data_IF_243833406195
#
_entry.id   IF_243833406195
#
_cell.length_a   1.000
_cell.length_b   1.000
_cell.length_c   1.000
_cell.angle_alpha   90.00
_cell.angle_beta   90.00
_cell.angle_gamma   90.00
#
_symmetry.space_group_name_H-M   'P 1'
#
loop_
_entity.id
_entity.type
_entity.pdbx_description
1 polymer ?
#
# COMPACT_ATOMS: atom_id res chain seq x y z
N UNK A 1 24.27 23.69 14.32
CA UNK A 1 24.37 22.95 13.22
C UNK A 1 23.11 22.55 13.16
N UNK A 2 21.55 22.81 12.80
CA UNK A 2 19.71 22.58 12.73
C UNK A 2 20.22 21.33 12.64
N UNK A 3 19.15 21.15 13.23
CA UNK A 3 18.76 19.78 13.82
C UNK A 3 18.48 18.38 12.66
N UNK A 4 19.40 17.37 12.69
CA UNK A 4 19.04 16.40 10.96
C UNK A 4 17.62 16.72 11.22
N UNK A 5 16.32 16.31 9.54
CA UNK A 5 15.55 16.55 9.48
C UNK A 5 14.96 14.80 9.65
N UNK A 6 14.12 15.06 10.72
CA UNK A 6 13.47 13.22 10.87
C UNK A 6 12.19 13.70 9.77
N UNK A 7 11.38 12.45 9.14
CA UNK A 7 10.68 11.86 8.35
C UNK A 7 9.56 11.77 8.56
N UNK A 8 8.30 11.21 8.80
CA UNK A 8 7.26 10.67 8.57
C UNK A 8 7.22 9.72 7.41
N UNK A 9 6.55 8.47 7.70
CA UNK A 9 6.72 7.49 6.81
C UNK A 9 5.53 6.57 6.79
N UNK A 10 4.32 7.03 5.98
CA UNK A 10 3.23 5.64 5.46
C UNK A 10 3.47 5.14 5.09
N UNK A 11 3.95 3.68 5.51
CA UNK A 11 4.21 2.54 4.79
C UNK A 11 2.62 2.01 4.12
N UNK A 12 2.12 2.21 3.50
CA UNK A 12 0.50 1.84 3.02
C UNK A 12 0.92 0.23 2.49
N UNK A 13 -0.02 -0.61 3.01
CA UNK A 13 -0.27 -1.69 2.12
C UNK A 13 0.16 -1.57 0.07
N UNK A 14 -0.97 -0.81 0.03
CA UNK A 14 -0.88 -0.01 -2.10
C UNK A 14 -0.12 0.86 -2.12
N UNK A 15 -0.23 1.68 -1.38
CA UNK A 15 0.97 3.13 -1.65
C UNK A 15 1.39 3.22 -0.53
N UNK A 16 2.55 3.96 -0.31
CA UNK A 16 3.68 4.56 0.61
C UNK A 16 3.11 6.26 0.58
N UNK A 17 3.05 7.06 1.37
CA UNK A 17 3.21 8.29 1.68
C UNK A 17 4.42 8.74 2.32
N UNK A 18 5.24 9.68 2.36
CA UNK A 18 6.55 10.79 3.40
C UNK A 18 6.26 11.75 3.35
N UNK A 19 6.69 12.48 4.20
CA UNK A 19 6.31 13.71 5.21
C UNK A 19 7.49 14.27 5.68
N UNK A 20 7.42 15.87 5.75
CA UNK A 20 8.44 16.20 6.67
C UNK A 20 7.35 16.97 7.41
N UNK A 21 7.91 17.64 9.13
CA UNK A 21 7.65 18.79 9.81
C UNK A 21 9.17 19.93 9.04
N UNK A 22 8.56 21.16 8.65
CA UNK A 22 9.46 22.14 8.30
C UNK A 22 8.58 23.20 8.48
N UNK A 23 8.95 24.60 8.53
CA UNK A 23 8.53 26.08 8.82
C UNK A 23 7.33 25.95 9.14
N UNK A 24 6.75 25.39 10.48
CA UNK A 24 6.00 25.04 11.29
C UNK A 24 4.38 24.35 10.47
N UNK A 25 4.62 24.11 9.57
CA UNK A 25 3.98 22.97 8.74
C UNK A 25 4.29 21.68 8.21
N UNK A 26 3.63 20.74 7.99
CA UNK A 26 3.80 19.74 7.51
C UNK A 26 3.83 19.82 5.89
N UNK A 27 4.58 19.07 5.37
CA UNK A 27 5.20 18.81 3.93
C UNK A 27 5.12 17.64 3.69
N UNK A 28 4.27 17.32 2.40
CA UNK A 28 3.93 15.84 2.16
C UNK A 28 4.59 16.10 0.50
N UNK A 29 5.44 14.78 0.41
CA UNK A 29 6.94 15.22 -0.75
C UNK A 29 6.19 14.73 -1.90
N UNK A 30 6.46 14.97 -2.76
CA UNK A 30 5.57 14.65 -4.40
C UNK A 30 7.36 13.50 -4.64
N UNK A 31 7.23 12.23 -5.51
CA UNK A 31 8.05 11.65 -5.97
C UNK A 31 8.63 12.06 -7.06
N UNK A 32 9.28 11.95 -8.11
CA UNK A 32 10.11 12.37 -8.79
C UNK A 32 8.90 11.89 -10.37
N UNK A 33 7.57 11.37 -10.09
CA UNK A 33 6.70 11.66 -11.29
C UNK A 33 5.25 13.03 -10.47
N UNK A 34 5.57 13.42 -9.59
CA UNK A 34 4.68 14.39 -8.94
C UNK A 34 3.87 13.61 -8.00
N UNK A 35 3.67 12.58 -8.07
CA UNK A 35 2.88 12.29 -7.19
C UNK A 35 2.90 11.98 -5.41
N UNK A 36 1.60 12.40 -5.19
CA UNK A 36 2.19 12.63 -3.17
C UNK A 36 2.18 11.41 -2.88
N UNK A 37 1.89 10.03 -3.58
CA UNK A 37 1.79 8.71 -2.62
C UNK A 37 2.35 8.23 -3.90
N UNK A 38 3.32 7.09 -3.46
CA UNK A 38 3.94 5.88 -4.59
C UNK A 38 4.02 4.81 -4.37
N UNK A 39 3.30 4.19 -5.75
CA UNK A 39 3.31 2.68 -5.01
C UNK A 39 4.03 1.55 -4.34
N UNK A 40 3.43 1.00 -3.32
CA UNK A 40 4.55 -0.01 -2.70
C UNK A 40 4.78 -1.08 -3.49
N UNK A 41 5.25 -1.05 -4.43
CA UNK A 41 5.51 -2.08 -5.39
C UNK A 41 7.18 -1.99 -5.75
N UNK A 42 7.56 -3.47 -5.70
CA UNK A 42 9.18 -3.66 -5.99
C UNK A 42 8.79 -4.63 -7.14
N UNK A 43 9.44 -4.44 -8.29
CA UNK A 43 9.74 -5.40 -9.63
C UNK A 43 11.20 -5.55 -9.99
N UNK A 44 11.75 -6.51 -9.98
CA UNK A 44 12.87 -7.13 -10.36
C UNK A 44 13.35 -7.57 -11.71
N UNK A 45 14.08 -7.29 -12.59
CA UNK A 45 14.47 -7.34 -14.24
C UNK A 45 15.89 -8.15 -13.87
N UNK A 46 16.48 -8.05 -15.70
CA UNK A 46 17.58 -8.64 -16.05
C UNK A 46 18.72 -7.56 -15.55
N UNK A 47 18.66 -5.54 -15.39
CA UNK A 47 19.12 -5.06 -15.10
C UNK A 47 19.11 -4.52 -13.51
N UNK A 48 18.30 -3.95 -13.45
CA UNK A 48 17.67 -3.14 -12.15
C UNK A 48 16.32 -3.25 -10.93
N UNK A 49 16.39 -2.76 -10.40
CA UNK A 49 15.46 -2.67 -9.72
C UNK A 49 14.39 -1.95 -9.61
N UNK A 50 13.41 -1.90 -10.15
CA UNK A 50 12.15 -0.93 -9.99
C UNK A 50 11.71 -0.82 -8.62
N UNK A 51 11.62 0.26 -8.39
CA UNK A 51 10.49 0.85 -6.94
C UNK A 51 9.73 1.77 -7.17
N UNK A 52 8.14 1.99 -7.00
CA UNK A 52 7.42 2.58 -7.14
C UNK A 52 6.35 2.30 -8.42
N UNK A 53 6.29 3.85 -9.07
CA UNK A 53 4.87 4.23 -10.24
C UNK A 53 6.28 3.16 -11.38
N UNK A 54 7.26 3.27 -11.28
CA UNK A 54 8.37 2.18 -12.31
C UNK A 54 8.02 0.87 -12.37
N UNK A 55 7.76 0.46 -11.08
CA UNK A 55 7.34 -0.78 -10.56
C UNK A 55 5.91 -1.83 -11.14
N UNK A 56 5.16 -0.49 -10.55
CA UNK A 56 3.67 -0.25 -11.40
C UNK A 56 3.66 -0.88 -12.47
N UNK A 57 3.80 0.08 -13.94
CA UNK A 57 3.87 0.10 -14.29
C UNK A 57 4.10 -0.97 -15.52
N UNK A 58 4.81 -1.59 -15.08
CA UNK A 58 5.78 -2.75 -15.89
C UNK A 58 4.80 -4.19 -15.40
N UNK A 59 4.29 -4.03 -14.04
CA UNK A 59 3.36 -5.51 -14.05
C UNK A 59 2.51 -6.20 -14.86
N UNK A 60 2.10 -6.02 -15.80
CA UNK A 60 1.90 -6.54 -17.16
C UNK A 60 2.19 -7.63 -17.79
N UNK A 61 3.73 -7.04 -17.91
CA UNK A 61 5.17 -7.60 -18.64
C UNK A 61 5.74 -8.38 -17.82
N UNK A 62 5.80 -7.90 -16.80
CA UNK A 62 6.84 -8.69 -15.33
C UNK A 62 6.03 -9.47 -14.22
N UNK A 63 5.15 -9.80 -14.54
CA UNK A 63 4.01 -10.11 -13.12
C UNK A 63 4.97 -10.80 -12.56
N UNK A 64 5.50 -12.12 -12.42
CA UNK A 64 6.15 -12.58 -11.52
C UNK A 64 7.17 -12.24 -10.78
N UNK A 65 7.91 -11.50 -11.22
CA UNK A 65 9.03 -10.51 -10.53
C UNK A 65 9.13 -9.38 -10.11
N UNK A 66 7.49 -8.54 -9.90
CA UNK A 66 7.20 -7.65 -9.63
C UNK A 66 6.24 -7.99 -8.51
N UNK A 67 6.60 -7.80 -6.95
CA UNK A 67 5.70 -8.04 -5.57
C UNK A 67 5.48 -6.42 -5.47
N UNK A 68 4.26 -6.70 -4.96
CA UNK A 68 3.37 -6.09 -4.32
C UNK A 68 2.86 -6.87 -2.73
N UNK A 69 2.01 -5.75 -2.20
CA UNK A 69 1.60 -6.14 -0.67
C UNK A 69 2.29 -7.04 0.16
N UNK A 70 3.45 -6.60 -0.08
CA UNK A 70 4.17 -7.17 1.29
C UNK A 70 3.84 -6.56 2.40
N UNK A 71 3.34 -5.85 3.16
CA UNK A 71 2.61 -5.70 4.19
C UNK A 71 1.43 -6.45 5.11
N UNK A 72 1.28 -7.25 4.23
CA UNK A 72 0.55 -8.24 4.38
C UNK A 72 1.23 -10.00 5.21
N UNK A 73 2.67 -9.83 4.92
CA UNK A 73 3.41 -11.00 5.25
C UNK A 73 4.59 -10.82 6.19
N UNK A 74 4.59 -9.60 6.55
CA UNK A 74 5.97 -9.06 7.05
C UNK A 74 5.61 -9.26 9.03
N UNK A 75 6.26 -9.96 9.69
CA UNK A 75 6.37 -10.59 11.15
C UNK A 75 5.65 -11.57 11.06
N UNK A 76 4.76 -11.94 9.84
CA UNK A 76 3.94 -13.26 9.66
C UNK A 76 4.87 -14.54 9.51
N UNK A 77 3.96 -15.64 9.77
CA UNK A 77 4.55 -17.20 9.62
C UNK A 77 3.79 -17.48 8.01
N UNK A 78 4.82 -18.44 7.05
CA UNK A 78 4.27 -19.15 5.78
C UNK A 78 3.30 -19.42 6.26
N UNK A 79 3.23 -20.79 7.10
CA UNK A 79 2.35 -21.86 7.79
C UNK A 79 1.13 -21.06 8.23
N UNK A 80 0.58 -19.83 8.53
CA UNK A 80 -0.54 -18.42 8.96
C UNK A 80 -1.60 -19.01 7.58
N UNK A 81 -2.70 -19.19 8.38
CA UNK A 81 -3.92 -19.38 7.14
C UNK A 81 -4.09 -18.12 6.39
N UNK A 82 -4.03 -17.49 6.94
CA UNK A 82 -3.81 -15.72 6.28
C UNK A 82 -3.35 -15.97 5.51
N UNK A 83 -1.46 -16.07 5.11
CA UNK A 83 -0.36 -16.04 4.26
C UNK A 83 -0.64 -16.55 3.26
N UNK A 84 -1.36 -17.72 3.54
CA UNK A 84 -1.69 -19.29 2.98
C UNK A 84 -3.01 -18.79 1.41
N UNK A 85 -4.20 -17.64 2.26
CA UNK A 85 -4.86 -17.29 1.41
C UNK A 85 -4.40 -15.89 0.21
N UNK A 86 -3.53 -15.36 1.17
CA UNK A 86 -3.07 -14.18 0.20
C UNK A 86 -1.62 -14.34 -1.16
N UNK A 87 -1.54 -15.14 -0.84
CA UNK A 87 -0.65 -16.38 -1.27
C UNK A 87 -1.37 -16.89 -2.85
N UNK A 88 -2.55 -17.16 -2.97
CA UNK A 88 -3.62 -17.42 -3.87
C UNK A 88 -3.61 -16.47 -4.63
N UNK A 89 -3.75 -15.03 -4.67
CA UNK A 89 -3.63 -13.39 -5.18
C UNK A 89 -2.88 -12.99 -5.55
N UNK A 90 -1.50 -13.66 -5.21
CA UNK A 90 -0.26 -13.13 -5.73
C UNK A 90 0.10 -13.68 -7.10
N UNK A 91 0.96 -12.74 -8.05
CA UNK A 91 1.71 -13.38 -8.90
C UNK A 91 3.30 -13.94 -9.11
N UNK A 92 3.47 -13.68 -7.77
CA UNK A 92 4.71 -13.88 -7.99
C UNK A 92 4.85 -15.19 -6.65
N UNK A 93 6.14 -15.94 -6.66
CA UNK A 93 6.46 -17.07 -5.49
C UNK A 93 6.88 -16.49 -4.04
N UNK A 94 5.96 -17.25 -3.50
CA UNK A 94 6.25 -17.28 -1.85
C UNK A 94 6.38 -18.60 -1.20
N UNK A 95 7.13 -19.11 -0.45
CA UNK A 95 8.05 -20.07 0.18
C UNK A 95 8.32 -20.17 1.54
N UNK A 96 8.19 -21.12 1.93
CA UNK A 96 8.95 -21.20 3.61
C UNK A 96 10.03 -21.17 3.53
N UNK A 97 10.78 -20.38 4.82
CA UNK A 97 12.21 -20.10 4.78
C UNK A 97 12.09 -20.73 6.46
N UNK A 98 13.68 -20.32 6.88
CA UNK A 98 13.98 -20.05 7.87
C UNK A 98 13.33 -19.96 9.06
N UNK A 99 12.91 -20.87 9.87
CA UNK A 99 11.93 -20.07 11.47
C UNK A 99 10.29 -20.46 10.94
N UNK A 100 10.37 -20.84 9.77
CA UNK A 100 8.93 -20.86 8.62
C UNK A 100 8.59 -19.16 8.86
N UNK A 101 9.29 -18.35 7.81
CA UNK A 101 9.50 -17.45 7.58
C UNK A 101 8.81 -17.23 5.91
N UNK A 102 8.13 -16.21 5.76
CA UNK A 102 7.65 -16.53 4.19
C UNK A 102 8.39 -15.93 2.97
N UNK A 103 9.29 -16.59 2.27
CA UNK A 103 10.16 -15.82 1.52
C UNK A 103 9.84 -15.75 0.23
N UNK A 104 10.09 -14.64 -0.41
CA UNK A 104 9.59 -14.24 -2.00
C UNK A 104 10.73 -14.45 -2.87
N UNK A 105 10.27 -15.48 -4.05
CA UNK A 105 11.39 -15.66 -4.82
C UNK A 105 11.17 -14.65 -5.97
N UNK A 106 12.16 -14.67 -6.68
CA UNK A 106 12.08 -13.35 -8.20
C UNK A 106 13.34 -13.66 -8.77
N UNK A 107 13.10 -13.56 -10.25
CA UNK A 107 14.64 -13.55 -10.78
C UNK A 107 14.90 -12.15 -11.04
N UNK A 108 15.94 -11.93 -10.37
CA UNK A 108 16.72 -10.43 -10.90
C UNK A 108 18.58 -10.91 -11.06
N UNK A 109 18.24 -10.33 -12.35
CA UNK A 109 19.92 -10.32 -13.10
C UNK A 109 20.06 -12.06 -13.57
N UNK A 110 19.15 -12.12 -14.10
CA UNK A 110 19.45 -13.73 -14.72
C UNK A 110 19.68 -14.99 -13.27
N UNK A 111 19.53 -14.55 -12.11
CA UNK A 111 19.59 -15.75 -11.07
C UNK A 111 18.30 -15.60 -10.08
N UNK A 112 17.88 -16.85 -9.49
CA UNK A 112 17.29 -16.90 -8.98
C UNK A 112 17.23 -15.87 -6.76
N UNK A 113 16.92 -15.11 -6.51
CA UNK A 113 16.67 -14.63 -5.63
C UNK A 113 15.91 -14.72 -4.69
N UNK A 114 15.83 -15.01 -3.53
CA UNK A 114 15.05 -14.25 -1.97
C UNK A 114 14.91 -13.99 -1.04
N UNK A 115 13.66 -12.97 -1.23
CA UNK A 115 13.79 -11.78 0.05
C UNK A 115 12.77 -12.25 0.64
N UNK A 116 13.23 -11.42 1.99
CA UNK A 116 12.44 -11.28 2.95
C UNK A 116 11.28 -10.73 3.00
N UNK A 117 10.12 -10.58 3.45
CA UNK A 117 8.99 -8.79 3.70
C UNK A 117 9.76 -7.93 3.74
N UNK A 118 10.67 -7.90 5.29
CA UNK A 118 11.12 -6.98 5.74
C UNK A 118 12.04 -5.87 4.64
N UNK A 119 12.98 -7.19 3.89
CA UNK A 119 13.77 -6.41 2.54
C UNK A 119 12.96 -5.63 1.51
N UNK A 120 11.95 -6.64 1.28
CA UNK A 120 11.13 -5.84 0.14
C UNK A 120 10.78 -4.17 0.92
N UNK A 121 10.09 -4.41 1.61
CA UNK A 121 9.60 -3.28 2.87
C UNK A 121 10.49 -2.28 2.64
N UNK A 122 11.72 -2.72 2.93
CA UNK A 122 13.01 -1.94 3.39
C UNK A 122 13.41 -0.93 1.62
N UNK A 123 13.08 -1.93 0.26
CA UNK A 123 13.72 -0.84 -0.93
C UNK A 123 12.25 -0.24 -0.80
N UNK A 124 11.07 -0.18 -0.61
CA UNK A 124 10.11 0.71 -0.39
C UNK A 124 10.48 2.11 0.18
N UNK A 125 10.58 1.55 1.80
CA UNK A 125 11.45 2.58 2.73
C UNK A 125 12.70 3.64 2.05
N UNK A 126 13.48 3.11 1.09
CA UNK A 126 14.56 3.42 0.57
C UNK A 126 14.02 4.49 -0.59
N UNK A 127 13.39 4.22 -1.28
CA UNK A 127 12.89 4.95 -2.26
C UNK A 127 11.85 5.87 -1.79
N UNK A 128 11.23 6.14 -0.48
CA UNK A 128 10.72 7.03 0.64
C UNK A 128 11.74 8.12 0.89
N UNK A 129 13.04 7.17 1.37
CA UNK A 129 13.99 8.25 2.15
C UNK A 129 14.60 9.35 0.82
N UNK A 130 15.04 8.70 -0.44
CA UNK A 130 15.52 9.31 -1.36
C UNK A 130 14.54 10.09 -2.15
N UNK A 131 13.25 9.92 -2.20
CA UNK A 131 11.98 11.34 -2.30
C UNK A 131 12.15 12.07 -1.55
N UNK A 132 12.05 12.06 0.07
CA UNK A 132 12.71 13.06 0.77
C UNK A 132 14.01 13.71 1.04
N UNK A 133 15.04 12.90 0.58
CA UNK A 133 16.21 13.43 0.68
C UNK A 133 16.22 14.45 -0.89
N UNK A 134 16.23 13.95 -2.09
CA UNK A 134 15.65 14.98 -3.02
C UNK A 134 14.84 16.25 -2.92
N UNK A 135 14.00 16.30 -2.00
CA UNK A 135 13.44 17.11 -1.87
C UNK A 135 13.99 18.56 -0.69
N UNK A 136 14.59 17.86 0.13
CA UNK A 136 14.99 18.23 1.18
C UNK A 136 16.59 18.87 0.93
N UNK A 137 17.19 18.84 -0.44
CA UNK A 137 18.54 18.92 -0.71
C UNK A 137 19.66 17.90 0.13
N UNK A 138 21.16 18.09 -0.86
CA UNK A 138 21.98 16.86 -0.14
C UNK A 138 22.76 17.53 1.18
N UNK A 139 22.53 18.75 1.70
CA UNK A 139 23.19 19.14 2.42
C UNK A 139 22.11 18.69 3.85
N UNK A 140 21.26 18.56 3.86
CA UNK A 140 20.37 17.68 4.54
C UNK A 140 20.28 16.79 4.98
N UNK A 141 20.73 15.48 5.02
CA UNK A 141 20.45 14.33 5.35
C UNK A 141 19.85 13.18 5.96
N UNK A 142 18.82 12.44 5.02
CA UNK A 142 17.79 12.00 5.85
C UNK A 142 18.38 11.05 6.64
N UNK A 143 18.12 10.69 7.83
CA UNK A 143 18.46 9.48 8.49
C UNK A 143 17.81 9.07 9.69
N UNK A 144 16.67 9.79 9.64
CA UNK A 144 15.62 9.46 11.15
C UNK A 144 14.30 9.72 10.32
N UNK A 145 13.72 8.51 11.36
CA UNK A 145 12.21 8.15 10.79
C UNK A 145 10.87 8.14 11.43
N UNK A 146 10.25 8.00 11.36
CA UNK A 146 8.62 7.73 12.26
C UNK A 146 8.33 6.77 11.20
N UNK A 147 7.55 5.45 11.33
CA UNK A 147 6.64 4.90 10.33
C UNK A 147 5.65 4.64 10.83
N UNK A 148 4.36 4.55 10.76
CA UNK A 148 3.29 4.18 10.80
C UNK A 148 3.28 2.64 10.51
N UNK A 149 2.40 2.08 11.19
CA UNK A 149 1.79 0.53 10.97
C UNK A 149 0.12 0.30 11.99
N UNK A 150 -0.72 -0.75 11.14
CA UNK A 150 -2.00 -0.42 11.72
C UNK A 150 -2.35 -0.98 12.86
N UNK A 151 -2.96 -0.72 13.87
CA UNK A 151 -3.13 -0.47 15.16
C UNK A 151 -3.27 -1.78 15.86
N UNK A 152 -3.62 -2.98 14.90
CA UNK A 152 -3.46 -4.49 15.41
C UNK A 152 -2.62 -4.93 15.43
N UNK A 153 -1.45 -4.33 14.59
CA UNK A 153 0.18 -5.05 14.41
C UNK A 153 0.95 -5.56 15.68
N UNK A 154 0.96 -6.62 15.85
CA UNK A 154 1.60 -7.64 16.87
C UNK A 154 3.33 -6.99 16.94
N UNK A 155 3.58 -7.42 18.21
CA UNK A 155 5.12 -7.16 18.31
C UNK A 155 6.12 -7.64 17.13
N UNK A 156 5.89 -8.85 16.54
CA UNK A 156 6.59 -9.20 15.79
C UNK A 156 6.43 -8.43 14.54
N UNK A 157 5.47 -7.77 14.31
CA UNK A 157 5.49 -7.47 13.12
C UNK A 157 5.54 -5.75 12.98
N UNK A 158 5.59 -5.45 14.17
CA UNK A 158 6.17 -3.74 14.64
C UNK A 158 7.75 -4.12 14.51
N UNK A 159 8.48 -5.06 15.15
CA UNK A 159 9.63 -5.08 14.96
C UNK A 159 10.30 -5.29 13.52
N UNK A 160 9.61 -6.47 13.05
CA UNK A 160 9.81 -6.78 11.12
C UNK A 160 9.90 -5.22 10.67
N UNK A 161 8.68 -4.26 10.71
CA UNK A 161 9.01 -3.06 10.28
C UNK A 161 9.97 -2.73 10.53
N UNK A 162 10.72 -1.99 11.75
CA UNK A 162 11.63 -1.24 12.52
C UNK A 162 12.51 -1.88 11.64
N UNK A 163 12.91 -2.95 11.45
CA UNK A 163 14.28 -3.57 10.88
C UNK A 163 14.27 -3.32 9.18
N UNK A 164 12.75 -3.77 8.93
CA UNK A 164 13.00 -3.08 7.27
C UNK A 164 13.68 -1.75 7.30
N UNK A 165 13.23 -0.66 8.05
CA UNK A 165 13.84 0.83 8.60
C UNK A 165 15.35 1.04 8.38
N UNK A 166 16.05 -0.40 9.41
CA UNK A 166 17.00 -0.37 9.83
C UNK A 166 17.73 -0.98 8.42
N UNK A 167 16.91 -1.76 7.30
CA UNK A 167 17.66 -2.50 6.41
C UNK A 167 17.65 -1.24 5.74
N UNK A 168 16.81 -0.01 5.22
CA UNK A 168 16.85 0.83 4.22
C UNK A 168 17.77 2.27 5.16
N UNK A 169 18.70 1.80 5.94
CA UNK A 169 19.51 2.89 6.55
C UNK A 169 19.02 4.10 7.40
N UNK A 170 17.66 4.16 8.17
CA UNK A 170 17.22 4.67 8.91
C UNK A 170 17.04 4.74 10.15
N UNK A 171 17.43 4.98 10.81
CA UNK A 171 17.38 5.14 12.34
C UNK A 171 15.89 5.17 12.37
N UNK A 172 14.84 4.18 13.46
CA UNK A 172 13.07 4.13 13.73
C UNK A 172 13.50 4.92 14.85
N UNK A 173 13.16 6.21 15.10
CA UNK A 173 12.76 6.84 16.40
C UNK A 173 11.50 6.25 16.75
N UNK A 174 10.39 5.70 16.08
CA UNK A 174 9.33 5.57 16.66
C UNK A 174 8.83 4.72 15.41
N UNK A 175 7.78 3.72 15.85
CA UNK A 175 6.54 3.10 15.24
C UNK A 175 5.48 3.52 16.27
N UNK A 176 4.22 4.14 14.67
CA UNK A 176 3.37 4.94 15.39
C UNK A 176 2.35 4.17 14.84
N UNK A 177 1.11 4.19 15.53
CA UNK A 177 -0.25 3.75 15.15
C UNK A 177 -0.88 4.47 14.10
N UNK A 178 -0.60 3.85 13.11
CA UNK A 178 -1.69 4.40 11.64
C UNK A 178 -2.96 5.64 12.26
N UNK A 179 -3.93 4.89 13.11
CA UNK A 179 -5.12 5.92 13.57
C UNK A 179 -4.40 7.14 14.42
N UNK A 180 -3.13 6.74 15.06
CA UNK A 180 -3.06 7.99 16.26
C UNK A 180 -2.41 8.98 15.41
N UNK A 181 -1.47 8.33 14.28
CA UNK A 181 -0.79 9.12 13.39
C UNK A 181 -2.36 10.15 12.93
N UNK A 182 -3.44 9.64 12.14
CA UNK A 182 -4.20 10.50 11.76
C UNK A 182 -5.05 11.46 12.50
N UNK A 183 -5.12 10.89 14.50
CA UNK A 183 -5.52 12.00 15.36
C UNK A 183 -4.49 12.89 14.91
N UNK A 184 -3.19 13.14 15.26
CA UNK A 184 -2.28 14.50 15.46
C UNK A 184 -3.10 14.83 14.00
N UNK A 185 -2.53 14.67 12.75
CA UNK A 185 -2.49 14.75 11.69
C UNK A 185 -3.71 16.05 11.51
N UNK A 186 -4.73 15.04 12.48
CA UNK A 186 -6.22 16.32 12.60
C UNK A 186 -6.80 17.68 13.49
N UNK A 187 -5.15 17.23 14.28
CA UNK A 187 -4.94 18.73 15.00
C UNK A 187 -6.23 18.27 16.31
N UNK A 188 -6.13 16.87 16.86
CA UNK A 188 -7.27 16.98 17.89
C UNK A 188 -6.33 17.24 19.37
N UNK A 189 -5.34 16.97 19.27
CA UNK A 189 -4.14 17.51 20.37
C UNK A 189 -4.70 18.72 20.39
N UNK A 190 -4.59 19.57 19.24
CA UNK A 190 -4.76 21.24 19.84
C UNK A 190 -6.09 21.94 20.06
N UNK A 191 -6.91 21.19 19.64
CA UNK A 191 -8.33 21.53 19.49
C UNK A 191 -8.79 21.12 21.45
N UNK A 192 -8.17 20.07 21.72
CA UNK A 192 -8.36 19.69 23.33
C UNK A 192 -7.70 20.78 24.17
N UNK A 193 -6.87 21.92 23.54
CA UNK A 193 -6.18 22.88 24.55
C UNK A 193 -6.66 23.90 24.09
N UNK A 194 -7.62 24.43 23.61
CA UNK A 194 -8.50 25.54 22.65
C UNK A 194 -9.81 25.73 23.50
N UNK A 195 -10.15 24.69 24.62
CA UNK A 195 -11.83 25.27 24.84
C UNK A 195 -12.52 24.14 24.88
N UNK A 196 -12.23 22.69 24.76
CA UNK A 196 -13.12 21.84 25.21
C UNK A 196 -12.60 20.99 26.04
N UNK A 197 -12.64 21.20 27.77
CA UNK A 197 -12.26 20.59 28.78
C UNK A 197 -13.06 19.66 28.93
N UNK A 198 -12.01 18.29 28.72
CA UNK A 198 -13.13 16.85 28.89
C UNK A 198 -12.33 15.86 28.11
N UNK A 199 -12.52 14.39 28.30
CA UNK A 199 -11.91 13.58 27.68
C UNK A 199 -13.05 13.22 25.97
N UNK A 200 -12.23 13.38 25.50
CA UNK A 200 -12.85 13.05 23.96
C UNK A 200 -12.97 11.84 23.34
N UNK A 201 -13.80 10.96 22.74
CA UNK A 201 -13.90 9.95 21.95
C UNK A 201 -14.07 10.47 20.53
N UNK A 202 -13.14 9.85 19.60
CA UNK A 202 -12.84 9.91 17.98
C UNK A 202 -12.85 8.80 17.79
N UNK A 203 -13.61 7.77 16.86
CA UNK A 203 -13.44 7.43 15.68
C UNK A 203 -12.64 7.71 14.76
N UNK A 204 -12.39 6.97 14.69
CA UNK A 204 -10.79 6.61 12.75
C UNK A 204 -11.15 5.34 12.26
N UNK A 205 -12.19 5.47 11.17
CA UNK A 205 -12.82 4.49 10.02
C UNK A 205 -11.36 4.89 8.96
N UNK A 206 -10.90 3.79 8.95
CA UNK A 206 -9.26 3.93 7.66
C UNK A 206 -9.79 2.77 6.81
N UNK A 207 -10.59 2.52 5.36
CA UNK A 207 -10.68 1.74 4.27
C UNK A 207 -9.43 2.22 3.69
N UNK A 208 -8.49 1.47 3.83
CA UNK A 208 -7.31 1.35 2.50
C UNK A 208 -7.11 0.48 1.66
N UNK A 209 -6.45 0.59 0.83
CA UNK A 209 -6.11 -0.73 -0.33
C UNK A 209 -6.09 -2.15 -0.09
N UNK A 210 -5.98 -2.31 0.85
CA UNK A 210 -6.36 -3.82 1.12
C UNK A 210 -6.04 -4.06 2.97
N UNK A 211 -6.52 -3.44 3.56
CA UNK A 211 -6.96 -3.65 5.26
C UNK A 211 -7.89 -2.50 5.41
N UNK A 212 -9.09 -2.98 6.14
CA UNK A 212 -10.34 -1.94 6.71
C UNK A 212 -9.89 -2.00 8.04
N UNK A 213 -10.09 -0.97 8.94
CA UNK A 213 -9.15 -0.62 10.08
C UNK A 213 -10.33 0.65 10.25
N UNK A 214 -10.92 0.29 11.98
CA UNK A 214 -11.96 1.01 13.00
C UNK A 214 -11.45 0.94 14.40
N UNK A 215 -10.53 1.85 14.97
CA UNK A 215 -9.95 2.27 16.13
C UNK A 215 -10.79 3.75 16.99
N UNK A 216 -11.65 3.06 18.34
CA UNK A 216 -11.83 4.16 18.71
C UNK A 216 -10.70 4.56 19.85
N UNK A 217 -10.36 5.78 20.03
CA UNK A 217 -9.76 6.77 20.26
C UNK A 217 -9.67 7.38 21.61
N UNK A 218 -9.94 7.56 23.09
CA UNK A 218 -9.69 8.32 24.01
C UNK A 218 -8.34 9.40 24.15
N UNK A 219 -9.11 10.97 23.64
CA UNK A 219 -8.01 11.86 23.77
C UNK A 219 -7.85 12.72 25.02
N UNK A 220 -7.44 12.67 25.52
CA UNK A 220 -7.13 13.55 27.07
C UNK A 220 -5.69 14.56 27.02
N UNK A 221 -5.94 15.91 27.17
CA UNK A 221 -4.75 16.65 27.60
C UNK A 221 -3.59 16.28 26.27
N UNK A 222 -3.74 16.09 25.05
CA UNK A 222 -2.92 15.16 23.64
C UNK A 222 -2.03 14.37 24.30
N UNK A 223 -2.57 13.46 25.49
CA UNK A 223 -2.86 11.71 25.44
C UNK A 223 -3.96 11.34 24.42
N UNK A 224 -3.03 10.48 23.53
CA UNK A 224 -4.10 9.44 22.72
C UNK A 224 -4.10 7.91 23.44
N UNK A 225 -4.92 7.53 23.79
CA UNK A 225 -5.37 6.48 24.24
C UNK A 225 -6.12 4.97 23.56
N UNK A 226 -5.49 4.36 22.82
CA UNK A 226 -6.08 3.41 21.92
C UNK A 226 -7.01 2.51 22.76
N UNK A 227 -8.43 2.75 22.66
CA UNK A 227 -9.61 2.12 23.58
C UNK A 227 -9.88 0.78 22.59
N UNK A 228 -9.93 0.38 21.55
CA UNK A 228 -10.64 -0.37 20.75
C UNK A 228 -10.31 -0.04 19.66
N UNK A 229 -9.37 -1.49 18.73
CA UNK A 229 -9.39 -1.49 17.49
C UNK A 229 -10.26 -2.85 17.00
N UNK A 230 -11.04 -2.32 15.80
CA UNK A 230 -11.69 -3.76 14.78
C UNK A 230 -11.34 -3.78 13.58
N UNK A 231 -11.46 -4.35 12.93
CA UNK A 231 -11.28 -4.71 11.52
C UNK A 231 -11.40 -6.00 10.31
N UNK A 232 -10.68 -5.68 9.21
CA UNK A 232 -10.43 -6.43 8.61
C UNK A 232 -9.59 -6.51 7.61
N UNK A 233 -8.27 -7.67 8.15
CA UNK A 233 -7.00 -7.50 7.46
C UNK A 233 -7.11 -7.96 6.02
N UNK A 234 -8.11 -8.49 5.33
CA UNK A 234 -8.30 -8.39 3.72
C UNK A 234 -9.60 -8.02 3.40
N UNK A 235 -9.68 -6.67 3.44
CA UNK A 235 -11.03 -6.16 3.19
C UNK A 235 -10.16 -4.79 2.43
N UNK A 236 -10.42 -4.19 1.31
CA UNK A 236 -10.20 -3.10 0.95
C UNK A 236 -10.20 -2.72 -0.83
N UNK A 237 -9.90 -1.68 -0.87
CA UNK A 237 -10.24 -0.74 -2.69
C UNK A 237 -9.97 -2.49 -3.87
N UNK A 238 -8.87 -3.38 -3.54
CA UNK A 238 -8.61 -4.34 -4.52
C UNK A 238 -9.54 -4.97 -4.35
N UNK A 239 -10.67 -5.49 -3.18
CA UNK A 239 -11.66 -6.96 -3.17
C UNK A 239 -12.74 -5.66 -4.00
N UNK A 240 -12.68 -4.41 -4.09
CA UNK A 240 -13.47 -3.31 -5.06
C UNK A 240 -13.01 -3.49 -6.34
N UNK A 241 -11.85 -3.49 -6.72
CA UNK A 241 -11.39 -4.12 -7.86
C UNK A 241 -11.85 -5.25 -8.99
N UNK A 242 -11.51 -6.40 -7.36
CA UNK A 242 -11.89 -7.67 -7.64
C UNK A 242 -13.36 -8.02 -8.60
N UNK A 243 -14.41 -7.16 -7.37
CA UNK A 243 -15.89 -7.44 -7.98
C UNK A 243 -16.13 -6.54 -9.29
N UNK A 244 -15.57 -5.58 -9.75
CA UNK A 244 -15.18 -5.00 -10.72
C UNK A 244 -14.75 -6.15 -12.20
N UNK A 245 -13.48 -6.56 -12.01
CA UNK A 245 -13.07 -7.04 -12.78
C UNK A 245 -14.03 -8.73 -13.06
N UNK A 246 -14.00 -9.20 -11.92
CA UNK A 246 -15.15 -10.04 -11.98
C UNK A 246 -16.36 -10.04 -12.98
N UNK A 247 -16.84 -9.14 -12.22
CA UNK A 247 -18.15 -8.65 -13.52
C UNK A 247 -17.63 -8.57 -14.81
N UNK A 248 -16.83 -7.49 -15.70
CA UNK A 248 -16.66 -7.60 -16.57
C UNK A 248 -16.10 -8.69 -17.24
N UNK A 249 -15.14 -9.91 -16.59
CA UNK A 249 -14.47 -11.00 -17.47
C UNK A 249 -16.09 -11.81 -17.46
N UNK A 250 -17.02 -12.06 -16.43
CA UNK A 250 -18.45 -12.73 -17.56
C UNK A 250 -18.93 -12.10 -18.31
N UNK A 251 -19.08 -10.00 -18.27
CA UNK A 251 -19.36 -9.67 -19.55
C UNK A 251 -18.85 -10.29 -20.82
N UNK A 252 -17.75 -10.11 -21.03
CA UNK A 252 -16.66 -10.44 -21.99
C UNK A 252 -17.18 -11.92 -22.53
N UNK A 253 -17.04 -12.79 -21.49
CA UNK A 253 -17.49 -13.82 -21.65
C UNK A 253 -19.03 -13.89 -22.11
N UNK A 254 -19.56 -13.62 -22.03
CA UNK A 254 -21.45 -13.57 -22.04
C UNK A 254 -21.22 -12.93 -23.93
N UNK A 255 -20.53 -11.77 -24.08
CA UNK A 255 -20.71 -11.11 -25.01
C UNK A 255 -20.11 -11.92 -26.46
N UNK A 256 -17.97 -12.14 -25.99
CA UNK A 256 -17.65 -13.04 -27.28
C UNK A 256 -17.73 -14.22 -27.18
N UNK A 257 -18.11 -15.26 -26.06
CA UNK A 257 -18.09 -16.61 -25.88
C UNK A 257 -16.33 -16.99 -25.67
N UNK A 258 -16.05 -16.06 -25.17
CA UNK A 258 -14.43 -16.54 -24.44
C UNK A 258 -14.03 -16.10 -23.27
N UNK A 259 -13.60 -16.91 -22.80
CA UNK A 259 -12.87 -16.97 -21.19
C UNK A 259 -11.56 -16.35 -20.79
N UNK A 260 -11.12 -15.07 -20.44
CA UNK A 260 -9.85 -14.41 -20.09
C UNK A 260 -9.73 -14.99 -19.29
N UNK A 261 -10.18 -15.34 -17.76
CA UNK A 261 -9.75 -15.77 -16.54
C UNK A 261 -8.16 -16.86 -17.04
N UNK A 262 -8.08 -17.17 -17.85
CA UNK A 262 -6.57 -18.23 -18.15
C UNK A 262 -5.67 -17.26 -18.25
N UNK A 263 -5.52 -15.71 -19.02
CA UNK A 263 -5.04 -14.86 -19.17
C UNK A 263 -4.31 -13.60 -18.50
N UNK A 264 -3.58 -14.02 -17.51
CA UNK A 264 -2.44 -13.26 -17.05
C UNK A 264 -2.95 -11.50 -17.45
N UNK A 265 -2.25 -12.03 -18.74
CA UNK A 265 -2.14 -10.08 -19.11
C UNK A 265 -3.12 -9.54 -19.05
N UNK A 266 -4.25 -9.75 -20.08
CA UNK A 266 -5.63 -9.80 -20.34
C UNK A 266 -6.25 -9.02 -18.73
N UNK A 267 -6.48 -9.91 -17.92
CA UNK A 267 -6.95 -9.73 -16.60
C UNK A 267 -6.08 -8.37 -16.28
N UNK A 268 -4.88 -8.46 -16.04
CA UNK A 268 -4.10 -7.46 -15.71
C UNK A 268 -4.41 -5.81 -15.85
N UNK A 269 -4.80 -5.61 -17.77
CA UNK A 269 -4.82 -4.87 -18.15
C UNK A 269 -6.37 -4.67 -17.46
N UNK A 270 -7.53 -5.81 -17.85
CA UNK A 270 -8.80 -5.46 -17.10
C UNK A 270 -8.41 -5.00 -15.81
N UNK A 271 -7.96 -5.41 -15.10
CA UNK A 271 -7.67 -4.46 -13.63
C UNK A 271 -7.63 -3.39 -13.63
N UNK A 272 -6.39 -3.14 -14.07
CA UNK A 272 -5.93 -1.35 -13.86
C UNK A 272 -7.24 -0.76 -14.82
N UNK A 273 -8.15 -1.24 -15.47
CA UNK A 273 -9.25 -0.10 -16.00
C UNK A 273 -10.47 0.15 -14.86
N UNK A 274 -10.54 -1.20 -14.39
CA UNK A 274 -11.13 -1.72 -13.05
C UNK A 274 -10.92 -0.13 -12.13
N UNK A 275 -10.05 -0.17 -11.25
CA UNK A 275 -9.30 0.87 -10.24
C UNK A 275 -9.54 1.99 -11.04
N UNK A 276 -9.06 2.60 -12.38
CA UNK A 276 -9.60 3.95 -12.71
C UNK A 276 -11.21 3.90 -12.76
N UNK A 277 -11.47 2.73 -13.43
CA UNK A 277 -13.48 3.32 -13.38
C UNK A 277 -13.88 3.42 -12.11
N UNK A 278 -13.15 2.79 -10.94
CA UNK A 278 -13.71 2.71 -9.40
C UNK A 278 -13.40 4.17 -9.01
N UNK A 279 -11.98 4.39 -9.19
CA UNK A 279 -11.44 6.40 -8.96
C UNK A 279 -13.30 7.27 -9.27
N UNK A 280 -13.00 6.94 -10.92
CA UNK A 280 -14.09 7.77 -11.41
C UNK A 280 -15.85 7.82 -10.79
N UNK A 281 -15.92 6.79 -10.77
CA UNK A 281 -16.99 6.28 -10.31
C UNK A 281 -17.65 7.04 -8.56
N UNK A 282 -16.16 6.87 -7.91
CA UNK A 282 -16.56 8.12 -6.77
C UNK A 282 -16.87 9.19 -6.72
N UNK A 283 -16.49 9.88 -8.01
CA UNK A 283 -17.15 11.37 -7.86
C UNK A 283 -18.41 11.61 -9.38
N UNK A 284 -18.10 10.55 -10.20
CA UNK A 284 -19.15 10.69 -10.94
C UNK A 284 -19.97 9.41 -11.10
N UNK A 285 -21.23 9.49 -12.19
CA UNK A 285 -22.24 8.81 -11.91
C UNK A 285 -22.66 7.63 -12.53
N UNK A 286 -20.88 7.62 -13.72
CA UNK A 286 -21.04 6.53 -14.83
C UNK A 286 -19.76 6.77 -15.21
N UNK A 287 -19.04 5.75 -15.90
CA UNK A 287 -17.22 5.68 -16.56
C UNK A 287 -17.53 4.33 -17.63
N UNK A 288 -16.55 4.68 -18.71
CA UNK A 288 -16.63 3.50 -20.03
C UNK A 288 -15.17 3.09 -19.34
N UNK A 289 -15.59 1.96 -19.70
CA UNK A 289 -14.16 1.18 -19.62
C UNK A 289 -14.02 0.52 -21.59
N UNK A 290 -12.60 1.10 -21.61
CA UNK A 290 -12.16 0.72 -23.34
C UNK A 290 -10.74 0.09 -23.47
N UNK A 291 -10.59 -1.02 -23.92
CA UNK A 291 -9.52 -1.77 -23.87
C UNK A 291 -9.06 -1.99 -25.36
N UNK A 292 -8.52 -1.84 -26.03
CA UNK A 292 -8.32 -2.45 -27.42
C UNK A 292 -6.85 -4.22 -27.44
N UNK A 293 -7.70 -4.27 -28.11
CA UNK A 293 -6.95 -6.22 -27.99
C UNK A 293 -7.37 -6.65 -27.25
N UNK A 294 -7.33 -6.63 -25.62
CA UNK A 294 -7.88 -7.10 -24.99
C UNK A 294 -7.59 -8.75 -24.73
N UNK A 295 -8.33 -9.28 -25.64
CA UNK A 295 -8.07 -11.02 -25.71
C UNK A 295 -8.13 -11.35 -27.32
N UNK A 296 -7.17 -12.32 -27.23
CA UNK A 296 -7.31 -12.93 -29.05
C UNK A 296 -7.63 -11.82 -30.09
N UNK A 297 -7.03 -10.41 -29.83
CA UNK A 297 -7.46 -9.32 -30.91
C UNK A 297 -8.88 -8.74 -30.75
N UNK A 298 -9.47 -9.22 -29.94
CA UNK A 298 -10.95 -8.65 -29.45
C UNK A 298 -10.97 -7.41 -28.63
N UNK A 299 -11.25 -6.65 -29.30
CA UNK A 299 -11.50 -5.07 -27.97
C UNK A 299 -12.66 -5.11 -27.43
N UNK A 300 -12.44 -4.46 -25.88
CA UNK A 300 -13.68 -4.50 -24.84
C UNK A 300 -13.88 -3.29 -25.00
N UNK A 301 -14.97 -2.84 -24.83
CA UNK A 301 -15.99 -1.81 -25.04
C UNK A 301 -17.26 -2.06 -23.63
N UNK A 302 -17.33 -1.49 -23.08
CA UNK A 302 -18.48 -1.46 -21.83
C UNK A 302 -18.92 -0.07 -20.92
N UNK A 303 -19.50 0.35 -20.12
CA UNK A 303 -19.68 1.09 -19.22
C UNK A 303 -20.36 0.49 -18.13
N UNK A 304 -20.18 1.32 -17.08
CA UNK A 304 -20.77 0.92 -15.54
C UNK A 304 -21.15 2.25 -14.83
N UNK A 305 -22.23 1.86 -13.71
CA UNK A 305 -22.57 3.10 -13.26
C UNK A 305 -22.45 3.09 -11.58
N UNK A 306 -22.36 4.56 -11.02
CA UNK A 306 -22.46 4.18 -9.30
C UNK A 306 -23.02 3.20 -9.13
N UNK A 307 -24.25 3.23 -9.08
CA UNK A 307 -25.62 2.04 -8.54
C UNK A 307 -25.11 0.91 -8.90
N UNK A 308 -24.74 0.52 -10.45
CA UNK A 308 -24.19 -1.11 -10.30
C UNK A 308 -22.56 -1.50 -10.04
N UNK A 309 -22.04 -0.12 -9.98
CA UNK A 309 -21.03 -0.49 -8.36
C UNK A 309 -20.98 -1.34 -6.96
N UNK A 310 -22.21 -0.39 -6.74
CA UNK A 310 -22.43 -0.42 -5.43
C UNK A 310 -23.24 -1.39 -5.40
N UNK A 311 -23.95 -2.44 -6.27
CA UNK A 311 -24.90 -3.27 -6.19
C UNK A 311 -23.97 -4.47 -6.31
N UNK A 312 -22.33 -4.53 -6.71
CA UNK A 312 -21.44 -5.99 -7.24
C UNK A 312 -20.75 -5.98 -5.34
#
# INVERSE_FOLDING_TARGET
>A
MAPAPAIGIDLGTTYSCVGVWQNDRVEIIANDQGNRTTPSYVAFTDTERLIGDAAKNQVAMNPTNTVFDAKRLIGRKFSEAAVQEDIRHFSFTVKSGPGDKPMIEVQYKGEAKTFSPEEISSMVLIKMKETAQAFLGADRPVKQAVVTVPAYFNDSQRQATKDAGVIAGLEVLRIINEPTAAAIAYGLDKKASGGSTGEHNVLIFDLGGGTFDVSLLSIDDGIFEVKSTAGDTHLGGEDFDNRLVNHFVQEFKRKNKKDISDNPRALRRLRTACERAKRTLSSSAQTSIELDSLYEGIDFYSSITRARFEEL
#
